data_IF_369685394054
#
_entry.id   IF_369685394054
#
_cell.length_a   1.000
_cell.length_b   1.000
_cell.length_c   1.000
_cell.angle_alpha   90.00
_cell.angle_beta   90.00
_cell.angle_gamma   90.00
#
_symmetry.space_group_name_H-M   'P 1'
#
loop_
_entity.id
_entity.type
_entity.pdbx_description
1 polymer ?
#
# COMPACT_ATOMS: atom_id res chain seq x y z
N UNK A 1 -20.10 26.58 -1.30
CA UNK A 1 -19.27 27.48 -1.57
C UNK A 1 -18.07 27.15 -0.43
N UNK A 2 -16.87 27.32 -1.50
CA UNK A 2 -15.51 27.00 -0.52
C UNK A 2 -14.79 28.20 -0.01
N UNK A 3 -14.49 28.22 1.05
CA UNK A 3 -13.79 28.92 2.11
C UNK A 3 -12.41 28.56 1.92
N UNK A 4 -11.29 29.72 1.33
CA UNK A 4 -9.92 29.37 1.20
C UNK A 4 -9.36 29.41 2.61
N UNK A 5 -8.36 28.91 2.76
CA UNK A 5 -7.51 29.24 3.62
C UNK A 5 -6.07 28.91 3.61
N UNK A 6 -5.12 29.58 4.42
CA UNK A 6 -3.63 29.24 3.65
C UNK A 6 -2.91 27.47 4.66
N UNK A 7 -2.28 26.91 4.08
CA UNK A 7 -1.78 25.81 5.27
C UNK A 7 -1.39 26.00 5.78
N UNK A 8 -0.25 26.81 6.53
CA UNK A 8 0.18 27.66 7.60
C UNK A 8 -0.51 28.16 8.36
N UNK A 9 -1.89 27.85 8.29
CA UNK A 9 -2.93 28.56 9.00
C UNK A 9 -3.02 27.18 9.79
N UNK A 10 -3.59 26.19 9.72
CA UNK A 10 -3.74 24.58 10.15
C UNK A 10 -2.46 23.54 10.57
N UNK A 11 -1.13 24.73 10.33
CA UNK A 11 -0.30 23.74 10.74
C UNK A 11 0.04 24.56 12.31
N UNK A 12 -0.49 25.53 12.26
CA UNK A 12 -0.29 26.17 13.79
C UNK A 12 -1.49 26.47 14.50
N UNK A 13 -2.76 25.95 13.99
CA UNK A 13 -3.89 25.75 14.48
C UNK A 13 -4.55 24.22 14.53
N UNK A 14 -3.91 23.02 14.85
CA UNK A 14 -4.25 21.80 14.26
C UNK A 14 -5.71 21.66 14.78
N UNK A 15 -6.42 22.15 15.42
CA UNK A 15 -7.88 22.45 16.25
C UNK A 15 -9.00 22.66 15.17
N UNK A 16 -8.45 23.60 14.41
CA UNK A 16 -8.95 24.28 13.04
C UNK A 16 -9.50 22.74 11.73
N UNK A 17 -8.60 21.89 11.73
CA UNK A 17 -8.85 21.22 10.88
C UNK A 17 -10.36 20.36 11.33
N UNK A 18 -10.27 20.58 13.28
CA UNK A 18 -11.80 19.59 12.95
C UNK A 18 -13.25 20.26 13.13
N UNK A 19 -13.25 21.76 12.46
CA UNK A 19 -13.96 22.59 12.79
C UNK A 19 -15.16 22.46 11.32
N UNK A 20 -16.09 22.39 11.37
CA UNK A 20 -16.77 22.42 10.08
C UNK A 20 -17.62 23.27 9.12
N UNK A 21 -17.37 23.29 7.92
CA UNK A 21 -17.63 24.91 7.04
C UNK A 21 -18.60 25.16 7.52
N UNK A 22 -19.08 26.43 7.73
CA UNK A 22 -19.88 27.54 8.10
C UNK A 22 -21.26 27.46 7.17
N UNK A 23 -22.17 27.00 6.85
CA UNK A 23 -23.62 27.13 6.79
C UNK A 23 -23.35 25.74 5.50
N UNK A 24 -24.57 25.55 4.46
CA UNK A 24 -24.92 24.31 3.91
C UNK A 24 -24.19 24.07 2.93
N UNK A 25 -24.02 23.31 2.01
CA UNK A 25 -23.08 23.12 0.60
C UNK A 25 -21.48 23.95 1.02
N UNK A 26 -21.43 23.85 2.03
CA UNK A 26 -19.94 24.95 2.04
C UNK A 26 -18.76 23.74 2.42
N UNK A 27 -17.66 24.08 2.10
CA UNK A 27 -16.13 23.36 2.08
C UNK A 27 -15.07 24.29 2.58
N UNK A 28 -13.64 23.94 1.95
CA UNK A 28 -12.61 24.15 2.95
C UNK A 28 -12.08 23.85 1.28
N UNK A 29 -10.98 25.34 1.25
CA UNK A 29 -9.89 24.98 0.30
C UNK A 29 -8.47 25.22 0.96
N UNK A 30 -7.36 24.38 1.02
CA UNK A 30 -6.57 24.98 1.24
C UNK A 30 -5.36 25.47 0.56
N UNK A 31 -4.77 26.16 0.67
CA UNK A 31 -3.81 26.89 -0.25
C UNK A 31 -2.13 26.71 0.06
N UNK A 32 -1.42 25.91 -0.03
CA UNK A 32 -0.10 26.23 0.02
C UNK A 32 0.53 27.55 -0.49
N UNK A 33 0.61 28.46 1.29
CA UNK A 33 1.42 29.74 1.33
C UNK A 33 3.11 29.72 1.52
N UNK A 34 3.67 30.61 1.39
CA UNK A 34 4.67 30.88 1.56
C UNK A 34 5.41 30.10 2.97
N UNK A 35 5.32 30.58 3.94
CA UNK A 35 5.46 29.79 5.31
C UNK A 35 5.19 28.50 5.49
N UNK A 36 4.04 27.76 4.66
CA UNK A 36 4.16 26.50 4.18
C UNK A 36 4.93 25.84 3.87
N UNK A 37 5.76 26.33 2.65
CA UNK A 37 6.62 25.37 2.21
C UNK A 37 7.65 25.10 2.58
N UNK A 38 8.36 23.73 2.18
CA UNK A 38 9.39 23.38 3.09
C UNK A 38 10.55 23.05 1.94
N UNK A 39 11.76 23.14 2.66
CA UNK A 39 12.97 22.87 1.69
C UNK A 39 13.65 22.03 2.62
N UNK A 40 15.14 21.31 1.29
CA UNK A 40 15.91 20.26 1.68
C UNK A 40 17.42 20.92 1.32
N UNK A 41 18.53 20.23 1.73
CA UNK A 41 19.46 20.58 1.12
C UNK A 41 19.82 21.79 1.90
N UNK A 42 19.31 22.29 3.17
CA UNK A 42 20.11 23.63 3.69
C UNK A 42 19.10 25.11 3.50
N UNK A 43 17.84 24.55 2.75
CA UNK A 43 17.30 25.92 2.39
C UNK A 43 17.38 26.22 0.55
N UNK A 44 18.24 25.34 0.20
CA UNK A 44 18.25 25.70 -1.27
C UNK A 44 17.66 25.24 -2.03
N UNK A 45 16.84 23.89 -2.18
CA UNK A 45 16.18 23.04 -2.66
C UNK A 45 14.29 22.74 -2.21
N UNK A 46 13.67 23.90 -2.89
CA UNK A 46 11.94 23.24 -2.03
C UNK A 46 11.89 21.56 -2.76
N UNK A 47 10.89 20.89 -1.60
CA UNK A 47 10.53 20.24 -0.91
C UNK A 47 9.48 19.93 -2.14
N UNK A 48 9.14 19.57 -2.91
CA UNK A 48 7.67 18.76 -3.80
C UNK A 48 6.90 18.10 -3.72
N UNK A 49 7.51 16.88 -2.12
CA UNK A 49 6.61 15.58 -1.80
C UNK A 49 6.21 16.18 -0.71
N UNK A 50 4.52 15.65 -0.48
CA UNK A 50 4.11 16.48 0.37
C UNK A 50 4.29 15.40 1.33
N UNK A 51 4.04 15.72 2.94
CA UNK A 51 4.16 14.96 4.21
C UNK A 51 3.35 14.21 4.87
N UNK A 52 2.50 15.49 4.88
CA UNK A 52 0.94 15.26 4.91
C UNK A 52 -0.18 15.29 4.89
N UNK A 53 -1.55 15.62 5.24
CA UNK A 53 -2.92 15.88 4.95
C UNK A 53 -3.13 17.56 5.60
N UNK A 54 -3.87 18.61 5.23
CA UNK A 54 -4.76 17.96 3.80
C UNK A 54 -3.74 18.57 2.91
N UNK A 55 -4.04 18.51 1.45
CA UNK A 55 -4.02 18.67 0.32
C UNK A 55 -3.71 20.04 -0.02
N UNK A 56 -2.92 20.55 -0.43
CA UNK A 56 -3.10 22.06 -1.22
C UNK A 56 -4.14 21.56 -2.45
N UNK A 57 -4.74 22.91 -3.22
CA UNK A 57 -5.60 23.47 -4.15
C UNK A 57 -5.00 23.74 -4.99
N UNK A 58 -3.97 24.88 -4.47
CA UNK A 58 -3.22 25.72 -5.47
C UNK A 58 -2.14 25.17 -6.43
N UNK A 59 -1.68 23.93 -6.20
CA UNK A 59 -0.57 22.64 -6.74
C UNK A 59 -1.87 21.66 -7.67
N UNK A 60 -0.99 21.42 -8.91
CA UNK A 60 -0.82 20.43 -9.02
C UNK A 60 -0.32 18.93 -8.57
N UNK A 61 -1.15 17.98 -7.95
CA UNK A 61 -0.33 17.00 -7.28
C UNK A 61 -0.71 15.76 -8.52
N UNK A 62 0.74 14.53 -8.18
CA UNK A 62 1.13 13.46 -8.84
C UNK A 62 0.95 12.60 -7.96
N UNK A 63 0.49 11.57 -8.01
CA UNK A 63 0.48 9.98 -7.58
C UNK A 63 1.44 9.85 -7.91
N UNK A 64 2.33 9.53 -7.56
CA UNK A 64 3.58 8.43 -7.58
C UNK A 64 3.48 7.51 -6.81
N UNK A 65 3.51 6.12 -8.04
CA UNK A 65 3.69 5.12 -6.77
C UNK A 65 5.17 4.43 -8.11
N UNK A 66 5.76 3.72 -6.84
CA UNK A 66 7.16 3.33 -7.41
C UNK A 66 6.98 1.68 -7.00
N UNK A 67 7.37 0.75 -7.88
CA UNK A 67 7.57 -0.73 -7.91
C UNK A 67 9.09 -1.45 -8.30
N UNK A 68 9.56 -2.11 -7.58
CA UNK A 68 10.89 -2.75 -7.82
C UNK A 68 12.37 -2.45 -6.93
N UNK A 69 12.88 -2.90 -7.00
CA UNK A 69 14.38 -2.49 -6.44
C UNK A 69 15.31 -2.32 -7.68
N UNK A 70 16.33 -1.41 -7.32
CA UNK A 70 17.58 -1.41 -8.30
C UNK A 70 17.12 -0.95 -9.63
N UNK A 71 17.80 -1.42 -10.59
CA UNK A 71 17.72 -1.10 -12.13
C UNK A 71 15.91 -1.61 -12.68
N UNK A 72 15.13 -1.73 -11.66
CA UNK A 72 13.98 -2.14 -12.21
C UNK A 72 12.79 -1.63 -11.91
N UNK A 73 12.94 -0.08 -11.27
CA UNK A 73 12.01 0.37 -10.65
C UNK A 73 10.93 0.97 -12.28
N UNK A 74 9.96 0.69 -12.27
CA UNK A 74 8.93 1.36 -12.66
C UNK A 74 7.51 1.77 -11.90
N UNK A 75 8.04 3.37 -12.04
CA UNK A 75 7.06 4.58 -12.41
C UNK A 75 5.97 5.01 -12.48
N UNK A 76 4.84 4.76 -11.66
CA UNK A 76 3.79 5.26 -12.14
C UNK A 76 3.06 6.70 -11.78
N UNK A 77 3.10 7.24 -12.77
CA UNK A 77 2.46 9.01 -12.39
C UNK A 77 1.02 8.92 -13.09
N UNK A 78 -0.03 9.42 -11.61
CA UNK A 78 -0.99 9.66 -12.20
C UNK A 78 -1.67 11.27 -11.98
N UNK A 79 -1.40 12.16 -12.39
CA UNK A 79 -2.32 13.63 -12.17
C UNK A 79 -3.72 13.80 -11.34
N UNK A 80 -3.72 14.13 -10.67
CA UNK A 80 -4.66 14.36 -9.81
C UNK A 80 -5.07 15.39 -8.95
N UNK A 81 -6.30 16.17 -9.12
CA UNK A 81 -6.62 17.16 -8.57
C UNK A 81 -7.66 16.70 -7.18
N UNK A 82 -7.27 16.87 -5.65
CA UNK A 82 -8.01 16.26 -4.65
C UNK A 82 -9.07 17.37 -4.24
N UNK A 83 -10.22 17.61 -4.04
CA UNK A 83 -11.14 18.47 -3.30
C UNK A 83 -11.51 17.93 -2.24
N UNK A 84 -11.80 18.97 -1.31
CA UNK A 84 -12.42 18.04 0.36
C UNK A 84 -14.15 18.41 -0.11
N UNK A 85 -14.64 17.36 0.57
CA UNK A 85 -16.26 16.83 0.37
C UNK A 85 -16.57 18.19 1.12
N UNK A 86 -17.68 18.33 0.52
CA UNK A 86 -18.54 19.54 0.88
C UNK A 86 -19.56 19.40 2.63
N UNK A 87 -19.52 19.81 3.60
CA UNK A 87 -20.43 19.90 4.75
C UNK A 87 -19.25 18.82 5.53
N UNK A 88 -18.16 18.79 5.61
CA UNK A 88 -16.98 18.28 6.36
C UNK A 88 -15.86 18.68 7.03
N UNK A 89 -15.61 19.00 8.04
CA UNK A 89 -14.12 19.23 8.15
C UNK A 89 -12.77 18.93 7.37
N UNK A 90 -12.07 19.04 7.82
CA UNK A 90 -10.96 18.66 6.48
C UNK A 90 -10.11 17.10 7.82
N UNK A 91 -9.91 17.51 8.95
CA UNK A 91 -9.58 16.16 9.83
C UNK A 91 -10.40 14.62 9.39
N UNK A 92 -11.72 14.95 8.49
CA UNK A 92 -12.03 13.67 7.75
C UNK A 92 -11.37 13.55 6.92
N UNK A 93 -10.28 14.23 6.05
CA UNK A 93 -9.99 13.63 5.08
C UNK A 93 -10.60 12.69 4.10
N UNK A 94 -11.62 13.61 3.98
CA UNK A 94 -12.44 12.67 2.40
C UNK A 94 -12.03 14.08 1.43
N UNK A 95 -12.27 13.62 0.17
CA UNK A 95 -12.04 14.00 -0.98
C UNK A 95 -12.39 13.66 -2.14
N UNK A 96 -12.97 14.28 -3.21
CA UNK A 96 -13.38 14.16 -5.18
C UNK A 96 -11.80 14.31 -5.03
N UNK A 97 -11.58 12.79 -6.07
CA UNK A 97 -10.40 13.09 -7.12
C UNK A 97 -10.65 13.48 -8.52
N UNK A 98 -10.32 14.46 -8.92
CA UNK A 98 -10.62 14.84 -9.90
C UNK A 98 -9.50 15.07 -11.28
N UNK A 99 -9.78 14.43 -12.28
CA UNK A 99 -8.79 14.56 -13.39
C UNK A 99 -8.77 15.95 -13.97
N UNK A 100 -7.27 16.49 -14.18
CA UNK A 100 -6.73 17.77 -14.45
C UNK A 100 -6.91 18.20 -15.95
N UNK A 101 -6.43 17.02 -16.61
CA UNK A 101 -5.56 17.27 -17.63
C UNK A 101 -6.38 15.91 -18.89
N UNK A 102 -6.25 16.50 -20.12
CA UNK A 102 -6.81 14.95 -21.31
C UNK A 102 -8.66 15.39 -21.29
N UNK A 103 -8.54 14.01 -22.40
CA UNK A 103 -10.19 13.87 -22.67
C UNK A 103 -10.97 14.13 -21.76
N UNK A 104 -10.80 13.35 -20.43
CA UNK A 104 -11.80 13.82 -19.51
C UNK A 104 -11.39 14.53 -18.15
N UNK A 105 -10.83 15.88 -18.23
CA UNK A 105 -11.03 16.96 -17.46
C UNK A 105 -11.69 17.54 -17.02
N UNK A 106 -11.80 17.51 -15.77
CA UNK A 106 -12.87 18.03 -15.04
C UNK A 106 -13.63 17.06 -13.99
N UNK A 107 -13.75 15.73 -14.50
CA UNK A 107 -14.56 14.79 -14.39
C UNK A 107 -13.72 14.07 -13.26
N UNK A 108 -14.97 13.59 -12.34
CA UNK A 108 -14.33 12.61 -10.76
C UNK A 108 -14.18 11.07 -11.27
N UNK A 109 -12.93 11.11 -10.62
CA UNK A 109 -12.41 9.43 -10.89
C UNK A 109 -13.75 8.48 -9.77
N UNK A 110 -13.57 7.49 -10.12
CA UNK A 110 -15.21 6.42 -9.57
C UNK A 110 -14.21 5.05 -8.88
N UNK A 111 -14.89 5.01 -7.73
CA UNK A 111 -14.47 3.90 -7.15
C UNK A 111 -15.11 2.50 -7.84
N UNK A 112 -14.69 1.58 -8.07
CA UNK A 112 -15.17 0.33 -8.95
C UNK A 112 -15.87 -0.48 -7.81
N UNK A 113 -17.38 -1.54 -8.06
CA UNK A 113 -17.58 -2.05 -7.14
C UNK A 113 -17.84 -3.75 -7.77
N UNK A 114 -18.03 -4.42 -6.98
CA UNK A 114 -17.89 -5.88 -7.04
C UNK A 114 -18.29 -6.15 -8.35
N UNK A 115 -18.97 -5.84 -8.94
CA UNK A 115 -19.27 -5.92 -10.61
C UNK A 115 -19.00 -5.53 -11.07
N UNK A 116 -18.23 -4.71 -11.42
CA UNK A 116 -17.10 -4.18 -11.85
C UNK A 116 -15.94 -5.04 -12.34
N UNK A 117 -15.70 -6.41 -11.52
CA UNK A 117 -14.87 -7.30 -11.47
C UNK A 117 -14.54 -7.87 -12.66
N UNK A 118 -13.61 -8.13 -13.53
CA UNK A 118 -13.70 -8.73 -15.06
C UNK A 118 -12.84 -10.29 -14.87
N UNK A 119 -12.94 -11.12 -15.70
CA UNK A 119 -12.42 -12.75 -15.47
C UNK A 119 -11.42 -12.16 -15.96
N UNK A 120 -9.94 -12.01 -15.59
CA UNK A 120 -8.68 -12.01 -16.37
C UNK A 120 -7.35 -12.80 -15.80
N UNK A 121 -6.83 -13.95 -16.67
CA UNK A 121 -6.15 -14.95 -16.10
C UNK A 121 -6.39 -15.74 -14.53
N UNK A 122 -6.83 -16.40 -14.63
CA UNK A 122 -6.98 -17.11 -13.04
C UNK A 122 -7.93 -16.69 -11.85
N UNK A 123 -7.85 -15.38 -12.27
CA UNK A 123 -8.79 -14.21 -11.11
C UNK A 123 -9.82 -13.07 -11.49
N UNK A 124 -10.51 -13.06 -10.50
CA UNK A 124 -11.41 -11.34 -10.54
C UNK A 124 -10.61 -10.31 -10.36
N UNK A 125 -10.03 -9.89 -11.53
CA UNK A 125 -9.67 -8.44 -11.51
C UNK A 125 -10.47 -7.16 -11.58
N UNK A 126 -10.11 -6.52 -10.47
CA UNK A 126 -11.29 -5.03 -10.49
C UNK A 126 -10.45 -4.31 -11.61
N UNK A 127 -11.44 -3.83 -12.66
CA UNK A 127 -11.17 -2.94 -13.88
C UNK A 127 -11.26 -1.71 -12.70
N UNK A 128 -10.82 -0.64 -13.37
CA UNK A 128 -11.31 0.96 -13.01
C UNK A 128 -12.20 1.26 -13.60
N UNK A 129 -13.28 1.91 -13.18
CA UNK A 129 -14.43 2.77 -13.81
C UNK A 129 -13.77 4.33 -14.36
N UNK A 130 -14.54 4.43 -16.19
CA UNK A 130 -13.62 5.56 -16.65
C UNK A 130 -14.65 6.94 -15.71
N UNK A 131 -13.61 7.77 -15.58
CA UNK A 131 -13.88 9.37 -14.85
C UNK A 131 -15.55 9.92 -15.20
N UNK A 132 -16.43 10.04 -14.32
CA UNK A 132 -17.71 10.66 -14.54
C UNK A 132 -17.91 12.18 -14.45
N UNK A 133 -18.52 12.81 -14.68
CA UNK A 133 -18.83 14.55 -14.12
C UNK A 133 -18.66 14.14 -12.90
N UNK A 134 -18.68 15.33 -12.37
CA UNK A 134 -18.95 15.15 -10.40
C UNK A 134 -20.11 15.60 -10.21
N UNK A 135 -20.46 14.34 -9.25
CA UNK A 135 -21.70 14.72 -8.25
C UNK A 135 -21.66 14.45 -7.02
N UNK A 136 -21.72 15.45 -6.46
CA UNK A 136 -21.56 15.37 -4.70
C UNK A 136 -21.78 14.68 -4.19
N UNK A 137 -22.91 13.95 -4.42
CA UNK A 137 -23.92 12.76 -3.80
C UNK A 137 -23.87 11.61 -4.18
N UNK A 138 -22.91 11.28 -5.29
CA UNK A 138 -22.44 9.95 -5.57
C UNK A 138 -21.48 9.83 -4.66
N UNK A 139 -21.84 8.85 -3.90
CA UNK A 139 -20.67 8.52 -2.56
C UNK A 139 -19.61 7.28 -3.52
N UNK A 140 -19.69 6.99 -4.71
CA UNK A 140 -18.18 6.27 -5.28
C UNK A 140 -16.96 7.11 -5.74
N UNK A 141 -17.53 8.51 -5.89
CA UNK A 141 -17.06 9.68 -6.17
C UNK A 141 -15.89 10.12 -4.70
N UNK A 142 -16.59 9.69 -3.92
CA UNK A 142 -15.50 10.47 -2.70
C UNK A 142 -14.64 9.49 -1.81
N UNK A 143 -13.85 9.44 -1.68
CA UNK A 143 -12.71 8.66 -1.07
C UNK A 143 -12.20 9.25 0.31
N UNK A 144 -11.82 8.67 1.34
CA UNK A 144 -11.00 9.13 2.45
C UNK A 144 -9.72 8.63 1.96
N UNK A 145 -8.42 9.48 2.58
CA UNK A 145 -7.08 9.38 2.46
C UNK A 145 -6.55 8.99 3.26
N UNK A 146 -6.09 7.91 3.88
CA UNK A 146 -5.18 7.76 4.83
C UNK A 146 -3.76 7.85 4.69
N UNK A 147 -2.88 8.53 5.68
CA UNK A 147 -1.61 8.35 5.80
C UNK A 147 -0.83 6.85 6.21
N UNK A 148 -0.24 6.64 5.39
CA UNK A 148 0.69 4.95 5.36
C UNK A 148 1.65 5.00 5.80
N UNK A 149 1.74 5.46 7.88
CA UNK A 149 3.22 5.57 8.45
C UNK A 149 3.72 4.04 8.56
N UNK A 150 4.66 4.02 8.10
CA UNK A 150 5.72 2.64 8.65
C UNK A 150 7.09 3.01 9.35
N UNK A 151 7.37 2.51 10.09
CA UNK A 151 8.73 2.61 11.00
C UNK A 151 9.82 3.44 10.75
N UNK A 152 9.75 3.42 9.55
CA UNK A 152 10.76 3.34 8.33
C UNK A 152 10.67 4.21 7.23
N UNK A 153 9.66 4.59 7.16
CA UNK A 153 9.20 5.38 5.57
C UNK A 153 8.61 6.45 6.69
N UNK A 154 9.18 7.82 6.53
CA UNK A 154 8.65 8.88 6.73
C UNK A 154 7.11 9.17 7.19
N UNK A 155 6.68 10.16 6.76
CA UNK A 155 5.37 10.86 6.68
C UNK A 155 5.57 10.90 4.90
N UNK A 156 4.29 10.96 4.52
CA UNK A 156 4.47 11.36 2.64
C UNK A 156 4.13 10.05 1.87
N UNK A 157 3.37 9.07 2.42
CA UNK A 157 2.99 7.90 1.76
C UNK A 157 1.28 7.67 2.39
N UNK A 158 0.01 7.58 0.97
CA UNK A 158 -0.96 7.80 1.28
C UNK A 158 -1.93 6.87 0.80
N UNK A 159 -2.71 5.85 0.93
CA UNK A 159 -3.53 5.27 0.31
C UNK A 159 -5.23 5.63 0.51
N UNK A 160 -6.21 5.50 -0.42
CA UNK A 160 -7.51 5.60 -0.26
C UNK A 160 -8.11 4.46 0.04
N UNK A 161 -9.28 4.76 0.35
CA UNK A 161 -10.20 3.77 1.02
C UNK A 161 -11.83 4.44 0.56
N UNK A 162 -12.23 3.76 -0.07
CA UNK A 162 -13.82 4.15 -0.38
C UNK A 162 -14.74 4.53 0.52
N UNK A 163 -15.68 5.62 0.29
CA UNK A 163 -16.47 5.96 1.30
C UNK A 163 -18.12 4.74 1.04
N UNK A 164 -17.72 4.47 0.02
CA UNK A 164 -18.76 3.12 -0.07
C UNK A 164 -18.39 1.80 0.32
N UNK A 165 -19.26 1.35 1.76
CA UNK A 165 -18.71 -0.55 1.78
C UNK A 165 -18.11 -1.08 1.00
N UNK A 166 -18.69 -0.82 -0.55
CA UNK A 166 -18.29 -2.18 -1.21
C UNK A 166 -17.72 -1.86 -2.78
N UNK A 167 -17.00 -0.27 -2.19
CA UNK A 167 -16.11 0.52 -3.02
C UNK A 167 -15.03 0.21 -3.07
N UNK A 168 -13.88 0.19 -4.49
CA UNK A 168 -12.93 0.03 -4.60
C UNK A 168 -12.18 1.20 -5.23
N UNK A 169 -11.03 2.11 -4.41
CA UNK A 169 -10.98 3.51 -5.32
C UNK A 169 -10.32 3.07 -6.56
N UNK A 170 -9.95 4.08 -7.35
CA UNK A 170 -9.19 3.80 -8.76
C UNK A 170 -7.50 3.18 -8.24
N UNK A 171 -7.36 2.67 -9.12
CA UNK A 171 -5.99 1.56 -9.10
C UNK A 171 -4.92 2.16 -8.80
N UNK A 172 -4.64 3.69 -9.20
CA UNK A 172 -3.47 4.90 -8.48
C UNK A 172 -3.80 5.05 -7.19
N UNK A 173 -5.04 5.02 -6.57
CA UNK A 173 -5.04 4.90 -5.07
C UNK A 173 -5.27 4.22 -4.34
N UNK A 174 -5.46 2.94 -4.88
CA UNK A 174 -5.78 1.49 -3.98
C UNK A 174 -4.46 0.45 -3.87
N UNK A 175 -3.20 1.24 -4.10
CA UNK A 175 -2.37 0.12 -4.05
C UNK A 175 -1.78 0.21 -2.58
N UNK A 176 -2.21 0.08 -1.18
CA UNK A 176 -1.57 -0.78 -0.67
C UNK A 176 -1.94 -2.62 -0.57
N UNK A 177 -1.53 -2.73 0.37
CA UNK A 177 -1.91 -4.19 0.48
C UNK A 177 -3.16 -4.53 0.46
N UNK A 178 -3.92 -5.20 0.09
CA UNK A 178 -5.73 -5.56 0.58
C UNK A 178 -5.37 -6.43 2.00
N UNK A 179 -6.26 -5.60 2.83
CA UNK A 179 -6.31 -6.65 4.13
C UNK A 179 -7.53 -7.51 3.20
N UNK A 180 -7.33 -8.50 3.78
CA UNK A 180 -8.56 -10.13 3.28
C UNK A 180 -8.14 -10.34 4.76
N UNK A 181 -7.94 -10.63 5.60
CA UNK A 181 -7.70 -11.04 7.21
C UNK A 181 -7.42 -10.34 8.10
N UNK A 182 -8.16 -10.21 9.39
CA UNK A 182 -7.95 -9.77 10.43
C UNK A 182 -8.16 -10.64 11.70
N UNK A 183 -7.53 -10.42 12.52
CA UNK A 183 -7.16 -11.29 13.78
C UNK A 183 -7.01 -10.39 14.93
N UNK A 184 -7.21 -10.93 16.43
CA UNK A 184 -7.16 -10.47 17.23
C UNK A 184 -5.82 -11.68 18.43
N UNK A 185 -4.69 -11.23 18.37
CA UNK A 185 -4.21 -12.13 19.26
C UNK A 185 -3.47 -11.93 20.87
N UNK A 186 -4.09 -12.26 22.11
CA UNK A 186 -4.25 -11.78 23.03
C UNK A 186 -2.46 -12.20 23.48
N UNK A 187 -1.89 -11.25 24.40
CA UNK A 187 -0.24 -10.83 24.80
C UNK A 187 0.04 -12.37 24.94
N UNK A 188 -0.31 -13.26 25.95
CA UNK A 188 0.12 -14.43 25.95
C UNK A 188 0.98 -15.24 24.95
N UNK A 189 0.49 -15.28 23.75
CA UNK A 189 0.69 -15.57 22.32
C UNK A 189 2.48 -15.31 21.75
N UNK A 190 2.38 -13.80 22.54
CA UNK A 190 3.65 -12.98 21.77
C UNK A 190 4.37 -12.15 22.92
N UNK A 191 5.66 -12.72 22.48
CA UNK A 191 6.91 -12.50 23.27
C UNK A 191 7.77 -11.24 22.81
N UNK A 192 7.28 -10.00 22.71
CA UNK A 192 7.59 -8.77 22.74
C UNK A 192 8.33 -7.92 23.45
N UNK A 193 9.39 -8.00 23.91
CA UNK A 193 9.57 -7.13 25.37
C UNK A 193 9.70 -8.16 26.14
N UNK A 194 10.11 -7.66 26.82
CA UNK A 194 9.64 -7.41 28.94
C UNK A 194 8.27 -8.23 29.16
N UNK A 195 8.17 -8.95 30.24
CA UNK A 195 6.27 -9.58 30.33
C UNK A 195 5.76 -7.85 31.14
N UNK A 196 6.67 -7.81 32.12
CA UNK A 196 6.09 -5.95 32.71
C UNK A 196 5.90 -5.26 31.32
N UNK A 197 6.46 -5.21 30.69
CA UNK A 197 6.31 -3.90 28.99
C UNK A 197 4.87 -4.76 28.35
N UNK A 198 5.31 -5.72 28.33
CA UNK A 198 4.19 -6.03 27.59
C UNK A 198 2.36 -6.48 27.67
N UNK A 199 2.43 -6.13 29.47
CA UNK A 199 0.73 -6.28 30.26
C UNK A 199 0.64 -4.79 30.17
N UNK A 200 1.52 -3.99 30.50
CA UNK A 200 1.41 -2.30 30.66
C UNK A 200 1.15 -2.12 29.00
N UNK A 201 1.38 -2.06 27.76
CA UNK A 201 1.80 -1.63 26.30
C UNK A 201 0.07 -2.47 25.68
N UNK A 202 0.50 -3.59 25.65
CA UNK A 202 -0.60 -4.18 24.60
C UNK A 202 -1.66 -5.64 25.42
N UNK A 203 -2.38 -5.69 25.64
CA UNK A 203 -3.67 -6.86 26.46
C UNK A 203 -3.71 -7.60 24.86
N UNK A 204 -3.87 -7.35 23.65
CA UNK A 204 -3.90 -8.11 22.57
C UNK A 204 -3.22 -7.25 21.67
N UNK A 205 -3.03 -8.01 20.52
CA UNK A 205 -2.05 -7.50 19.17
C UNK A 205 -3.09 -7.60 17.88
N UNK A 206 -2.89 -6.53 16.93
CA UNK A 206 -3.88 -6.76 15.87
C UNK A 206 -2.81 -7.44 14.89
N UNK A 207 -3.22 -8.85 14.04
CA UNK A 207 -2.75 -9.53 13.17
C UNK A 207 -3.92 -9.06 12.02
N UNK A 208 -2.89 -8.94 10.80
CA UNK A 208 -3.54 -8.42 9.65
C UNK A 208 -2.91 -9.82 8.03
N UNK A 209 -3.60 -10.17 7.50
CA UNK A 209 -3.29 -10.91 6.37
C UNK A 209 -4.12 -10.29 5.02
N UNK A 210 -2.26 -9.25 4.50
CA UNK A 210 -2.26 -8.09 3.74
C UNK A 210 -2.14 -9.29 2.08
N UNK A 211 -2.96 -8.18 1.11
CA UNK A 211 -2.62 -8.80 -0.11
C UNK A 211 -2.16 -7.82 -0.99
N UNK A 212 -0.48 -8.37 -2.23
CA UNK A 212 -0.30 -7.24 -2.90
C UNK A 212 0.48 -8.10 -4.13
N UNK A 213 0.32 -7.12 -5.16
CA UNK A 213 1.55 -7.91 -6.23
C UNK A 213 2.69 -7.63 -6.14
N UNK A 214 3.51 -7.97 -6.56
CA UNK A 214 5.24 -7.77 -6.34
C UNK A 214 5.59 -8.28 -7.73
N UNK A 215 6.55 -7.44 -8.39
CA UNK A 215 7.12 -7.56 -9.75
C UNK A 215 8.36 -8.46 -9.16
N UNK A 216 9.01 -9.60 -9.55
CA UNK A 216 10.08 -10.31 -9.34
C UNK A 216 10.38 -10.81 -11.13
N UNK A 217 10.36 -10.24 -11.74
CA UNK A 217 10.73 -10.37 -13.45
C UNK A 217 10.61 -9.32 -14.26
N UNK A 218 11.04 -8.61 -15.38
CA UNK A 218 10.50 -8.25 -16.41
C UNK A 218 12.43 -8.29 -17.73
N UNK A 219 11.51 -8.21 -18.85
CA UNK A 219 12.86 -8.14 -19.90
C UNK A 219 12.37 -7.33 -20.74
N UNK A 220 13.22 -6.51 -21.84
CA UNK A 220 12.74 -6.34 -23.20
C UNK A 220 12.84 -6.64 -24.07
N UNK A 221 12.39 -6.33 -25.38
CA UNK A 221 12.54 -6.96 -26.66
C UNK A 221 13.69 -5.74 -27.39
N UNK A 222 14.89 -6.57 -27.54
CA UNK A 222 15.69 -5.59 -27.94
C UNK A 222 15.57 -5.86 -29.82
N UNK A 223 15.99 -4.88 -30.87
CA UNK A 223 15.44 -5.23 -32.04
C UNK A 223 16.30 -6.14 -32.92
N UNK A 224 16.97 -6.98 -31.86
CA UNK A 224 17.74 -8.18 -32.79
C UNK A 224 16.93 -9.49 -32.04
N UNK A 225 15.90 -9.68 -31.26
CA UNK A 225 15.34 -10.73 -30.80
C UNK A 225 14.24 -11.21 -31.41
N UNK A 226 14.39 -11.77 -32.42
CA UNK A 226 13.01 -12.45 -33.54
C UNK A 226 12.13 -13.42 -32.62
N UNK A 227 12.14 -13.67 -31.30
CA UNK A 227 11.79 -14.68 -30.56
C UNK A 227 10.78 -13.97 -29.91
N UNK A 228 9.55 -14.70 -30.16
CA UNK A 228 8.09 -14.75 -29.45
C UNK A 228 8.15 -15.06 -27.96
N UNK A 229 8.91 -15.19 -27.32
CA UNK A 229 8.69 -16.15 -26.16
C UNK A 229 9.77 -15.65 -24.62
N UNK A 230 9.53 -15.79 -23.91
CA UNK A 230 10.27 -15.18 -22.54
C UNK A 230 9.95 -16.40 -21.95
N UNK A 231 11.63 -17.02 -21.81
CA UNK A 231 12.09 -17.47 -20.60
C UNK A 231 11.95 -17.16 -19.18
N UNK A 232 11.42 -17.70 -18.28
CA UNK A 232 11.31 -17.17 -16.53
C UNK A 232 11.75 -18.25 -15.70
N UNK A 233 13.01 -17.87 -15.74
CA UNK A 233 13.77 -18.75 -14.60
C UNK A 233 14.73 -18.14 -13.28
N UNK A 234 13.49 -17.98 -12.11
CA UNK A 234 14.12 -16.78 -10.90
C UNK A 234 13.76 -18.00 -9.89
N UNK A 235 14.46 -17.67 -8.97
CA UNK A 235 14.73 -18.41 -7.67
C UNK A 235 14.30 -17.48 -6.29
N UNK A 236 12.94 -17.21 -6.16
CA UNK A 236 12.80 -16.25 -4.81
C UNK A 236 12.58 -17.40 -3.67
N UNK A 237 12.60 -16.07 -2.67
CA UNK A 237 12.51 -16.80 -1.21
C UNK A 237 10.98 -16.26 -1.09
N UNK A 238 10.16 -17.82 -0.53
CA UNK A 238 8.72 -17.91 -0.39
C UNK A 238 8.36 -17.31 1.02
N UNK A 239 9.25 -17.34 1.90
CA UNK A 239 9.09 -16.82 3.16
C UNK A 239 9.93 -15.64 3.56
N UNK A 240 9.91 -14.79 3.54
CA UNK A 240 10.34 -13.68 4.12
C UNK A 240 9.67 -12.91 5.54
N UNK A 241 10.47 -13.04 6.58
CA UNK A 241 10.16 -12.15 8.05
C UNK A 241 10.95 -11.40 8.33
N UNK A 242 10.24 -9.80 8.63
CA UNK A 242 11.02 -8.80 8.76
C UNK A 242 10.49 -8.45 10.47
N UNK A 243 11.46 -8.05 11.25
CA UNK A 243 11.78 -7.10 12.34
C UNK A 243 12.36 -6.11 12.43
N UNK A 244 11.63 -4.98 12.51
CA UNK A 244 12.57 -3.44 12.34
C UNK A 244 13.33 -3.39 10.79
N UNK A 245 12.13 -3.58 10.04
CA UNK A 245 13.07 -4.07 8.73
C UNK A 245 14.02 -5.15 8.66
N UNK A 246 14.56 -5.72 9.46
CA UNK A 246 15.66 -6.74 9.21
C UNK A 246 15.15 -7.75 8.94
N UNK A 247 15.71 -8.71 8.18
CA UNK A 247 15.30 -10.11 8.01
C UNK A 247 15.63 -11.02 8.73
N UNK A 248 14.77 -11.73 9.53
CA UNK A 248 15.14 -12.70 10.39
C UNK A 248 15.31 -13.79 10.39
N UNK A 249 16.12 -14.25 11.21
CA UNK A 249 16.05 -15.78 11.05
C UNK A 249 15.33 -16.69 11.90
N UNK A 250 14.80 -17.68 11.79
CA UNK A 250 14.41 -18.09 12.71
C UNK A 250 14.21 -19.81 12.12
N UNK A 251 14.07 -20.65 12.82
CA UNK A 251 13.75 -22.56 12.61
C UNK A 251 12.83 -23.09 13.43
N UNK A 252 12.20 -23.65 12.81
CA UNK A 252 10.93 -24.30 13.06
C UNK A 252 10.99 -25.53 13.74
N UNK A 253 12.26 -25.87 14.09
CA UNK A 253 12.09 -27.21 14.73
C UNK A 253 13.46 -26.54 16.26
N UNK A 254 13.81 -25.21 16.63
CA UNK A 254 13.91 -24.81 17.46
C UNK A 254 12.77 -24.12 18.42
N UNK A 255 12.21 -25.18 18.90
CA UNK A 255 10.88 -24.67 19.81
C UNK A 255 11.65 -24.61 21.06
N UNK A 256 11.19 -23.38 21.78
CA UNK A 256 11.36 -23.23 23.13
C UNK A 256 10.27 -22.91 23.91
N UNK A 257 9.69 -23.96 25.04
CA UNK A 257 8.74 -23.26 25.98
C UNK A 257 7.81 -23.75 24.82
N UNK A 258 7.30 -23.84 23.49
CA UNK A 258 6.30 -23.67 22.61
C UNK A 258 6.02 -22.41 21.91
N UNK A 259 7.72 -21.73 21.69
CA UNK A 259 7.61 -20.28 21.47
C UNK A 259 8.30 -20.68 20.15
N UNK A 260 8.46 -19.91 19.30
CA UNK A 260 9.66 -19.77 17.81
C UNK A 260 9.70 -18.46 17.85
N UNK A 261 10.81 -18.39 17.61
CA UNK A 261 11.88 -17.19 18.37
C UNK A 261 12.18 -16.64 16.93
N UNK A 262 11.69 -15.68 16.32
CA UNK A 262 12.72 -15.04 15.49
C UNK A 262 13.79 -13.79 15.67
N UNK A 263 14.93 -13.88 14.79
CA UNK A 263 16.47 -13.49 15.53
C UNK A 263 16.43 -12.29 14.17
N UNK A 264 16.60 -11.39 15.09
CA UNK A 264 17.47 -10.16 13.77
C UNK A 264 18.54 -9.46 14.17
N UNK A 265 19.39 -9.02 13.35
CA UNK A 265 20.65 -8.56 13.85
C UNK A 265 20.80 -7.10 12.73
N UNK A 266 21.18 -5.96 13.30
CA UNK A 266 21.02 -4.98 12.77
C UNK A 266 22.46 -4.55 12.02
N UNK A 267 23.07 -3.77 11.19
CA UNK A 267 23.71 -4.07 10.38
C UNK A 267 25.22 -4.03 10.80
N UNK A 268 25.43 -3.45 12.25
CA UNK A 268 26.61 -3.76 12.86
C UNK A 268 27.24 -5.28 13.66
N UNK A 269 25.83 -5.98 13.25
CA UNK A 269 25.88 -7.83 14.03
C UNK A 269 25.35 -7.63 15.28
N UNK A 270 24.80 -6.69 15.80
CA UNK A 270 24.25 -6.69 17.09
C UNK A 270 22.91 -7.17 17.01
N UNK A 271 22.66 -7.80 18.08
CA UNK A 271 21.06 -8.63 17.95
C UNK A 271 19.92 -7.49 18.28
N UNK A 272 19.09 -6.81 17.21
CA UNK A 272 17.62 -6.32 17.72
C UNK A 272 16.80 -7.50 18.17
N UNK A 273 15.97 -6.51 19.18
CA UNK A 273 15.41 -7.38 19.86
C UNK A 273 14.16 -8.15 19.25
N UNK A 274 14.26 -9.65 19.65
CA UNK A 274 13.55 -10.42 19.05
C UNK A 274 12.30 -10.74 19.29
N UNK A 275 11.57 -11.29 18.71
CA UNK A 275 9.72 -11.52 18.40
C UNK A 275 9.77 -12.80 18.46
N UNK A 276 9.22 -13.57 20.05
CA UNK A 276 8.54 -14.91 19.52
C UNK A 276 7.20 -14.94 19.88
N UNK A 277 6.80 -15.49 18.88
CA UNK A 277 5.41 -16.36 18.58
C UNK A 277 5.56 -17.65 19.52
N UNK A 278 4.06 -18.08 19.98
CA UNK A 278 3.68 -19.08 20.19
C UNK A 278 3.25 -20.11 19.39
N UNK A 279 3.35 -20.75 18.84
CA UNK A 279 3.46 -22.26 18.02
C UNK A 279 1.91 -22.06 17.18
N UNK A 280 1.26 -21.97 17.77
CA UNK A 280 -0.27 -22.01 17.88
C UNK A 280 -0.66 -20.84 17.08
N UNK A 281 -0.06 -19.93 16.85
CA UNK A 281 -0.31 -18.64 16.35
C UNK A 281 0.41 -18.95 14.50
N UNK A 282 1.87 -19.43 14.82
CA UNK A 282 2.53 -19.69 13.47
C UNK A 282 1.91 -21.10 12.72
N UNK A 283 1.11 -22.24 13.38
CA UNK A 283 0.57 -22.75 12.64
C UNK A 283 -0.82 -22.58 12.12
N UNK A 284 -1.92 -21.56 12.72
CA UNK A 284 -2.66 -21.20 12.01
C UNK A 284 -1.85 -19.94 10.98
N UNK A 285 -0.81 -19.41 11.05
CA UNK A 285 -0.48 -18.54 9.57
C UNK A 285 -0.69 -19.67 8.86
N UNK A 286 0.40 -20.62 8.95
CA UNK A 286 0.58 -21.43 8.01
C UNK A 286 -1.01 -22.24 7.29
N UNK A 287 -1.70 -22.43 7.85
CA UNK A 287 -2.68 -23.15 7.66
C UNK A 287 -3.38 -22.11 7.07
N UNK A 288 -3.93 -20.92 7.23
CA UNK A 288 -4.34 -19.77 6.21
C UNK A 288 -3.46 -19.67 5.12
N UNK A 289 -2.34 -20.11 4.91
CA UNK A 289 -1.37 -19.85 3.71
C UNK A 289 -1.54 -21.64 3.00
N UNK A 290 -2.24 -22.32 3.51
CA UNK A 290 -1.92 -23.85 2.78
C UNK A 290 -3.46 -23.87 2.12
N UNK A 291 -4.33 -23.31 3.10
CA UNK A 291 -5.50 -23.78 2.55
C UNK A 291 -5.95 -22.40 1.40
N UNK A 292 -5.09 -21.55 0.88
CA UNK A 292 -4.89 -20.72 0.03
C UNK A 292 -4.42 -20.76 -1.71
N UNK A 293 -3.82 -22.28 -1.13
CA UNK A 293 -2.87 -22.80 -2.01
C UNK A 293 -1.44 -22.46 -2.08
N UNK A 294 -0.25 -22.22 -0.89
CA UNK A 294 0.50 -21.66 -0.73
C UNK A 294 1.41 -22.88 -0.70
N UNK A 295 2.26 -22.94 -1.58
CA UNK A 295 3.29 -24.05 -1.28
C UNK A 295 4.90 -23.82 -1.65
N UNK A 296 5.68 -24.39 -0.49
CA UNK A 296 6.98 -23.99 0.04
C UNK A 296 8.26 -24.67 -1.38
N UNK A 297 8.41 -24.09 -2.42
CA UNK A 297 8.68 -24.49 -3.47
C UNK A 297 9.30 -22.94 -3.64
N UNK A 298 10.89 -23.14 -4.00
CA UNK A 298 11.91 -22.20 -4.11
C UNK A 298 12.01 -21.58 -5.86
N UNK A 299 11.20 -22.40 -6.32
CA UNK A 299 11.80 -22.30 -8.13
C UNK A 299 10.74 -22.15 -9.14
N UNK A 300 10.74 -20.19 -9.76
CA UNK A 300 9.54 -20.38 -11.17
C UNK A 300 10.18 -20.80 -12.24
N UNK A 301 9.54 -21.73 -13.08
CA UNK A 301 10.22 -21.94 -13.99
C UNK A 301 9.08 -22.04 -15.54
N UNK A 302 9.32 -21.07 -16.07
CA UNK A 302 7.94 -20.87 -17.07
C UNK A 302 8.34 -19.99 -18.84
N UNK A 303 7.78 -20.94 -19.81
CA UNK A 303 7.94 -20.15 -21.04
C UNK A 303 6.89 -19.13 -21.16
N UNK A 304 6.91 -17.93 -21.38
CA UNK A 304 5.47 -16.91 -21.39
C UNK A 304 5.72 -16.42 -22.92
N UNK A 305 4.94 -17.16 -23.86
CA UNK A 305 4.57 -16.88 -25.37
C UNK A 305 3.93 -15.49 -25.56
N UNK A 306 4.06 -14.10 -26.71
CA UNK A 306 3.42 -13.21 -27.24
C UNK A 306 2.65 -13.63 -27.98
N UNK A 307 1.59 -13.80 -27.62
CA UNK A 307 0.41 -14.08 -28.97
C UNK A 307 -0.31 -13.50 -29.57
N UNK A 308 -0.18 -11.64 -29.51
CA UNK A 308 -0.63 -10.64 -30.87
C UNK A 308 0.22 -10.94 -31.56
N UNK A 309 -0.60 -11.00 -33.04
CA UNK A 309 0.11 -10.97 -34.37
C UNK A 309 0.64 -9.33 -35.05
N UNK A 310 0.14 -8.85 -34.41
CA UNK A 310 0.14 -7.11 -34.94
C UNK A 310 0.70 -6.37 -34.78
N UNK A 311 1.47 -6.50 -33.47
CA UNK A 311 2.65 -5.39 -32.88
C UNK A 311 3.95 -5.93 -32.28
N UNK A 312 4.55 -5.59 -32.45
CA UNK A 312 5.68 -6.41 -31.87
C UNK A 312 5.90 -5.63 -30.19
N UNK A 313 5.85 -6.78 -29.24
CA UNK A 313 6.15 -6.42 -27.75
C UNK A 313 7.09 -5.49 -27.61
N UNK A 314 7.29 -4.69 -26.76
CA UNK A 314 8.45 -3.82 -26.28
C UNK A 314 9.46 -4.54 -24.53
N UNK A 315 8.02 -4.48 -24.17
CA UNK A 315 8.87 -5.42 -22.48
C UNK A 315 7.36 -6.68 -22.19
N UNK A 316 7.98 -7.17 -21.10
CA UNK A 316 7.20 -8.20 -20.70
C UNK A 316 7.87 -7.90 -18.91
N UNK A 317 6.87 -8.06 -18.27
CA UNK A 317 7.02 -7.99 -16.98
C UNK A 317 6.18 -9.41 -16.26
N UNK A 318 6.97 -9.61 -15.14
CA UNK A 318 6.07 -10.82 -14.40
C UNK A 318 6.04 -10.42 -13.18
N UNK A 319 4.92 -11.10 -12.62
CA UNK A 319 4.57 -10.35 -11.05
C UNK A 319 3.62 -11.69 -10.18
N UNK A 320 4.47 -11.79 -9.01
CA UNK A 320 3.61 -12.96 -8.12
C UNK A 320 2.78 -12.18 -6.53
N UNK A 321 1.71 -13.04 -6.56
CA UNK A 321 1.06 -12.50 -5.24
C UNK A 321 2.24 -12.67 -3.93
N UNK A 322 2.18 -11.67 -3.12
CA UNK A 322 2.30 -11.87 -1.54
C UNK A 322 1.20 -11.83 -0.60
N UNK A 323 1.11 -12.76 -0.35
CA UNK A 323 0.42 -12.32 0.69
C UNK A 323 1.25 -11.98 2.28
N UNK A 324 1.21 -11.53 2.99
CA UNK A 324 1.77 -10.74 4.50
C UNK A 324 1.26 -10.87 5.48
N UNK A 325 1.29 -11.62 6.65
CA UNK A 325 0.73 -10.92 8.05
C UNK A 325 1.77 -10.11 8.57
N UNK A 326 0.95 -9.16 8.80
CA UNK A 326 1.13 -7.98 9.89
C UNK A 326 1.07 -7.77 11.34
N UNK A 327 2.03 -7.81 12.41
CA UNK A 327 1.47 -8.14 13.63
C UNK A 327 1.55 -6.64 14.11
N UNK A 328 1.01 -6.54 14.89
CA UNK A 328 0.55 -4.92 15.63
C UNK A 328 0.96 -4.72 17.12
N UNK A 329 0.78 -3.50 17.44
CA UNK A 329 -0.01 -3.64 18.76
C UNK A 329 -0.81 -2.43 18.81
N UNK A 330 -1.81 -2.63 20.17
CA UNK A 330 -2.86 -1.87 19.81
C UNK A 330 -2.65 -0.20 19.41
N UNK A 331 -1.65 0.41 19.63
CA UNK A 331 -1.29 1.82 19.75
C UNK A 331 -0.83 2.07 18.14
N UNK A 332 -1.02 0.71 17.39
CA UNK A 332 -0.59 0.56 16.07
C UNK A 332 1.13 0.79 15.64
N UNK A 333 2.09 0.38 16.69
CA UNK A 333 3.42 0.25 16.48
C UNK A 333 3.41 -0.99 15.75
N UNK A 334 4.32 -1.60 14.34
CA UNK A 334 4.68 -2.52 13.58
C UNK A 334 5.77 -3.46 15.11
N UNK A 335 5.31 -4.64 14.70
CA UNK A 335 6.35 -5.66 15.87
C UNK A 335 6.79 -6.32 14.96
N UNK A 336 6.01 -7.11 14.07
CA UNK A 336 6.82 -8.34 12.82
C UNK A 336 6.06 -8.19 11.74
N UNK A 337 6.53 -8.39 10.35
CA UNK A 337 6.00 -8.55 9.17
C UNK A 337 6.61 -9.95 8.65
N UNK A 338 5.70 -10.73 8.01
CA UNK A 338 5.92 -12.36 7.81
C UNK A 338 5.08 -12.49 6.44
N UNK A 339 6.11 -12.15 5.08
CA UNK A 339 5.47 -12.79 4.00
C UNK A 339 5.48 -13.95 2.77
N UNK A 340 4.42 -14.41 2.57
CA UNK A 340 4.26 -15.68 1.50
C UNK A 340 4.20 -15.25 0.68
N UNK A 341 5.10 -15.66 -0.84
CA UNK A 341 5.12 -15.27 -2.26
C UNK A 341 4.29 -16.64 -2.42
N UNK A 342 3.48 -16.49 -3.36
CA UNK A 342 2.30 -17.07 -4.19
C UNK A 342 2.90 -17.40 -5.31
N UNK A 343 3.99 -18.81 -5.21
CA UNK A 343 4.49 -19.44 -6.82
C UNK A 343 3.77 -19.39 -7.77
N UNK A 344 2.83 -19.89 -7.74
CA UNK A 344 1.72 -20.74 -8.49
C UNK A 344 0.47 -19.48 -9.19
N UNK A 345 0.26 -18.15 -8.00
CA UNK A 345 -0.41 -17.05 -8.54
C UNK A 345 0.57 -16.01 -9.24
N UNK A 346 0.63 -16.42 -10.57
CA UNK A 346 1.71 -15.36 -11.35
C UNK A 346 0.68 -14.53 -12.41
N UNK A 347 1.11 -13.13 -12.62
CA UNK A 347 0.43 -12.46 -13.59
C UNK A 347 1.57 -12.16 -14.21
N UNK A 348 1.44 -11.64 -15.33
CA UNK A 348 2.57 -11.26 -16.68
C UNK A 348 1.59 -10.39 -17.61
N UNK A 349 2.58 -9.51 -17.62
CA UNK A 349 2.22 -8.32 -18.63
C UNK A 349 2.89 -7.91 -19.83
N UNK A 350 1.83 -7.91 -20.88
CA UNK A 350 3.20 -7.42 -22.38
C UNK A 350 2.98 -5.89 -22.67
N UNK A 351 3.63 -5.06 -22.61
CA UNK A 351 3.60 -3.96 -23.75
C UNK A 351 3.96 -3.61 -24.58
#
# INVERSE_FOLDING_TARGET
MYVTRPLSYYQQNPDALSLPPEGPNSGYLVVQDEESETYCCFGLCKNHDLMDLPFPQNKNLTVRYETGDGEHKIILKEDVMFIPVLNKPLSSNQYYAIKPHGKSKGKAFMCSKEEDKQNCCFCRCIRDVKPKPLDPEEVYQQCEICLYVTSCSGKGRFFAKSLAPDGFPPRFLRRKAVVVGKWYCPFMFIKDGTVKERMERSMFYEMTLEQKWEQFFTCQNDYNNEGNSVLVDVVLDTKIVLIAESKAKWDESNVVEGVIWFRSYDKNGKEIPSVGLRQEIVQRMKWEQERGGWQNKGRIKQVQQYREKVSKWKKFSSYVLIERFVLRRMDKSLVMTYDFKHIDKLKSIWE
#
